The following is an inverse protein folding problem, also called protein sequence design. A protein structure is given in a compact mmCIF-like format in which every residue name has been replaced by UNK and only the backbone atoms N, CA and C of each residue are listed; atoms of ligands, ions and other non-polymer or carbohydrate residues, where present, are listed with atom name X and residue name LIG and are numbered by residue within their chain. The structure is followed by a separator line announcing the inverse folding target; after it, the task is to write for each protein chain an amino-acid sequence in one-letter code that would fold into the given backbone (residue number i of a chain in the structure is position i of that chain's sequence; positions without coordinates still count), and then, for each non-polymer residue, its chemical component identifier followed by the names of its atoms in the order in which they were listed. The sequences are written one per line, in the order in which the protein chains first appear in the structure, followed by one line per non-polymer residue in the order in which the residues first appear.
data_IF_683063376590
#
_entry.id   IF_683063376590
#
_cell.length_a   1.000
_cell.length_b   1.000
_cell.length_c   1.000
_cell.angle_alpha   90.00
_cell.angle_beta   90.00
_cell.angle_gamma   90.00
#
_symmetry.space_group_name_H-M   'P 1'
#
loop_
_entity.id
_entity.type
_entity.pdbx_description
1 polymer ?
#
# COMPACT_ATOMS: atom_id res chain seq x y z
N UNK A 1 13.35 -13.61 5.04
CA UNK A 1 15.08 -13.46 5.10
C UNK A 1 15.28 -13.45 3.51
N UNK A 2 16.23 -12.36 3.55
CA UNK A 2 17.08 -11.78 2.10
C UNK A 2 17.59 -12.74 1.35
N UNK A 3 17.02 -12.72 0.01
CA UNK A 3 17.10 -14.14 -0.94
C UNK A 3 17.50 -13.21 -2.71
N UNK A 4 18.95 -13.31 -2.29
CA UNK A 4 18.72 -12.59 -4.02
C UNK A 4 18.97 -13.88 -5.07
N UNK A 5 18.31 -13.44 -6.40
CA UNK A 5 18.46 -14.29 -7.33
C UNK A 5 19.88 -14.68 -8.20
N UNK A 6 19.67 -16.30 -8.01
CA UNK A 6 21.11 -16.75 -8.89
C UNK A 6 21.59 -16.19 -10.08
N UNK A 7 22.57 -15.51 -10.25
CA UNK A 7 23.12 -14.66 -11.43
C UNK A 7 22.75 -12.91 -11.72
N UNK A 8 21.75 -12.80 -10.67
CA UNK A 8 21.53 -11.11 -10.44
C UNK A 8 22.33 -10.43 -10.69
N UNK A 9 21.74 -9.74 -11.80
CA UNK A 9 22.80 -7.92 -11.83
C UNK A 9 21.89 -6.97 -12.55
N UNK A 10 22.04 -6.01 -11.68
CA UNK A 10 21.70 -4.73 -11.93
C UNK A 10 21.36 -4.75 -13.25
N UNK A 11 20.44 -3.91 -13.99
CA UNK A 11 20.63 -3.44 -15.59
C UNK A 11 21.09 -1.94 -15.54
N UNK A 12 20.95 -1.22 -13.84
CA UNK A 12 21.16 0.25 -14.33
C UNK A 12 22.48 0.64 -13.58
N UNK A 13 23.24 1.19 -13.23
CA UNK A 13 24.60 1.55 -12.77
C UNK A 13 23.70 2.35 -11.36
N UNK A 14 24.27 2.44 -10.22
CA UNK A 14 24.01 3.12 -8.88
C UNK A 14 23.43 4.45 -9.49
N UNK A 15 24.07 5.24 -10.10
CA UNK A 15 23.81 6.52 -10.92
C UNK A 15 22.47 6.21 -11.15
N UNK A 16 22.34 5.95 -12.66
CA UNK A 16 20.92 5.80 -13.32
C UNK A 16 19.96 4.76 -12.88
N UNK A 17 20.30 4.12 -11.50
CA UNK A 17 19.08 3.88 -10.64
C UNK A 17 18.64 4.95 -10.02
N UNK A 18 19.41 5.94 -9.04
CA UNK A 18 18.47 7.31 -8.90
C UNK A 18 18.09 8.30 -9.34
N UNK A 19 18.69 8.09 -10.80
CA UNK A 19 17.82 8.66 -11.78
C UNK A 19 16.81 8.37 -12.60
N UNK A 20 16.55 6.74 -12.78
CA UNK A 20 15.36 6.59 -12.59
C UNK A 20 14.32 6.37 -11.96
N UNK A 21 15.07 6.60 -10.40
CA UNK A 21 14.08 6.58 -8.76
C UNK A 21 13.24 7.66 -9.37
N UNK A 22 13.68 8.89 -9.14
CA UNK A 22 13.32 10.42 -9.61
C UNK A 22 12.54 10.40 -10.63
N UNK A 23 12.82 9.73 -11.94
CA UNK A 23 11.54 9.87 -12.88
C UNK A 23 10.21 9.08 -12.67
N UNK A 24 10.76 7.82 -12.28
CA UNK A 24 9.65 6.63 -12.04
C UNK A 24 8.47 7.71 -10.98
N UNK A 25 9.19 8.29 -9.54
CA UNK A 25 8.52 8.65 -8.84
C UNK A 25 7.18 10.34 -9.33
N UNK A 26 8.13 10.82 -10.33
CA UNK A 26 7.51 12.32 -11.20
C UNK A 26 6.78 11.74 -11.98
N UNK A 27 6.97 10.78 -12.99
CA UNK A 27 5.67 10.64 -14.19
C UNK A 27 4.73 9.79 -13.38
N UNK A 28 4.96 8.94 -12.26
CA UNK A 28 3.92 8.27 -11.93
C UNK A 28 3.13 8.93 -11.35
N UNK A 29 3.28 9.83 -9.85
CA UNK A 29 2.37 10.60 -9.40
C UNK A 29 1.44 11.40 -10.35
N UNK A 30 2.36 12.04 -11.43
CA UNK A 30 1.53 13.21 -12.44
C UNK A 30 0.24 12.17 -13.50
N UNK A 31 0.94 10.99 -13.64
CA UNK A 31 -0.54 9.79 -14.10
C UNK A 31 -1.47 9.92 -13.28
N UNK A 32 -1.06 9.26 -11.80
CA UNK A 32 -1.73 8.90 -10.63
C UNK A 32 -3.05 10.49 -10.26
N UNK A 33 -2.17 11.19 -10.84
CA UNK A 33 -3.21 12.88 -9.93
C UNK A 33 -4.12 12.74 -11.30
N UNK A 34 -3.51 12.54 -12.54
CA UNK A 34 -4.60 12.47 -13.50
C UNK A 34 -5.59 11.38 -13.73
N UNK A 35 -5.52 10.64 -13.33
CA UNK A 35 -6.19 9.42 -13.48
C UNK A 35 -7.20 9.44 -12.57
N UNK A 36 -7.33 9.90 -11.44
CA UNK A 36 -7.86 9.61 -9.93
C UNK A 36 -8.50 11.14 -9.71
N UNK A 37 -8.20 12.07 -10.43
CA UNK A 37 -8.46 13.76 -9.96
C UNK A 37 -8.10 13.86 -9.01
N UNK A 38 -6.94 14.16 -8.62
CA UNK A 38 -6.19 14.16 -7.02
C UNK A 38 -5.57 15.37 -6.91
N UNK A 39 -5.28 16.06 -6.12
CA UNK A 39 -4.30 17.11 -5.94
C UNK A 39 -3.30 16.95 -4.98
N UNK A 40 -1.83 17.16 -4.84
CA UNK A 40 -0.90 16.76 -3.71
C UNK A 40 -1.34 18.00 -2.67
N UNK A 41 -1.40 17.42 -1.36
CA UNK A 41 -1.05 17.63 -0.59
C UNK A 41 -0.03 17.55 0.55
N UNK A 42 0.35 18.17 1.51
CA UNK A 42 1.05 17.95 2.67
C UNK A 42 0.43 17.18 3.80
N UNK A 43 1.54 16.04 4.10
CA UNK A 43 0.89 15.07 5.32
C UNK A 43 1.86 15.21 6.51
N UNK A 44 1.15 15.07 7.67
CA UNK A 44 1.36 15.18 8.61
C UNK A 44 2.64 13.57 8.89
N UNK A 45 4.05 14.00 9.79
CA UNK A 45 5.09 12.77 9.58
C UNK A 45 4.54 11.95 11.31
N UNK A 46 4.18 13.02 11.73
CA UNK A 46 3.71 12.53 13.26
C UNK A 46 2.30 13.42 13.86
N UNK A 47 1.31 12.22 15.07
CA UNK A 47 0.15 12.38 14.61
C UNK A 47 0.15 12.43 16.40
N UNK A 48 -0.99 13.04 17.34
CA UNK A 48 -1.21 12.89 18.76
C UNK A 48 -2.67 11.59 18.67
N UNK A 49 -1.67 10.42 19.48
CA UNK A 49 -1.85 9.53 19.68
C UNK A 49 -3.71 9.10 19.93
N UNK A 50 -4.20 10.44 20.57
CA UNK A 50 -5.53 10.60 21.43
C UNK A 50 -6.17 10.83 20.23
N UNK A 51 -6.10 11.44 18.96
CA UNK A 51 -6.84 11.94 17.84
C UNK A 51 -7.48 10.39 16.94
N UNK A 52 -6.77 9.00 17.66
CA UNK A 52 -7.27 8.09 16.71
C UNK A 52 -6.95 8.15 15.25
N UNK A 53 -5.76 9.11 14.72
CA UNK A 53 -5.29 9.01 13.63
C UNK A 53 -4.69 8.15 12.66
N UNK A 54 -3.61 7.70 14.09
CA UNK A 54 -2.60 6.65 13.47
C UNK A 54 -2.97 5.06 13.32
N UNK A 55 -2.46 4.67 12.36
CA UNK A 55 -2.96 2.82 12.24
C UNK A 55 -2.61 2.03 13.55
N UNK A 56 -2.82 1.22 13.59
CA UNK A 56 -2.49 0.10 14.34
C UNK A 56 -2.15 -1.22 14.25
N UNK A 57 -1.89 -0.93 12.43
CA UNK A 57 -1.83 -2.23 11.72
C UNK A 57 -2.32 -3.03 12.16
N UNK A 58 -2.00 -4.78 12.74
CA UNK A 58 -2.20 -6.10 12.98
C UNK A 58 -2.85 -5.82 14.72
N UNK A 59 -2.19 -4.58 15.48
CA UNK A 59 -2.51 -3.96 16.67
C UNK A 59 -1.89 -4.85 17.86
N UNK A 60 -0.70 -5.63 17.15
CA UNK A 60 0.16 -5.93 18.04
C UNK A 60 1.48 -4.90 17.87
N UNK A 61 1.69 -4.41 17.07
CA UNK A 61 2.75 -3.75 16.44
C UNK A 61 3.17 -2.71 17.56
N UNK A 62 4.43 -2.15 17.52
CA UNK A 62 4.20 -0.66 17.82
C UNK A 62 5.19 0.50 17.29
N UNK A 63 4.23 1.88 17.64
CA UNK A 63 4.72 3.06 16.84
C UNK A 63 5.76 3.40 17.04
N UNK A 64 6.41 4.33 17.04
CA UNK A 64 7.42 5.39 17.41
C UNK A 64 6.68 6.45 17.80
N UNK A 65 6.65 6.21 19.70
CA UNK A 65 5.89 7.39 20.41
C UNK A 65 7.32 7.94 20.97
N UNK A 66 7.13 9.42 20.97
CA UNK A 66 8.24 10.34 22.01
C UNK A 66 7.06 11.81 22.59
N UNK A 67 7.51 12.18 23.37
CA UNK A 67 7.14 13.10 23.98
C UNK A 67 7.38 14.39 23.43
N UNK A 68 6.30 15.56 23.70
CA UNK A 68 7.11 16.94 22.99
C UNK A 68 6.67 17.93 24.20
N UNK A 69 7.61 18.02 25.02
CA UNK A 69 7.49 18.92 26.12
C UNK A 69 7.32 20.62 26.19
N UNK A 70 7.68 21.37 24.80
CA UNK A 70 7.01 22.41 24.49
C UNK A 70 5.83 22.33 24.32
N UNK A 71 5.19 21.49 23.55
CA UNK A 71 3.74 21.31 23.20
C UNK A 71 3.32 20.74 24.64
N UNK A 72 3.83 19.78 25.27
CA UNK A 72 2.96 19.40 26.32
C UNK A 72 1.86 18.34 26.11
N UNK A 73 2.59 17.23 24.76
CA UNK A 73 1.84 16.41 24.29
C UNK A 73 2.91 15.07 24.24
N UNK A 74 2.29 14.09 23.47
CA UNK A 74 2.81 13.07 22.86
C UNK A 74 2.48 12.90 21.70
N UNK A 75 3.88 12.40 20.59
CA UNK A 75 3.22 12.23 19.78
C UNK A 75 4.23 10.65 19.22
N UNK A 76 3.00 10.23 18.01
CA UNK A 76 3.73 8.76 17.40
C UNK A 76 4.28 9.50 15.81
N UNK A 77 5.10 8.44 15.56
CA UNK A 77 5.21 8.61 13.73
C UNK A 77 4.56 8.07 13.46
N UNK A 78 3.80 8.30 11.92
CA UNK A 78 2.54 7.81 11.42
C UNK A 78 3.45 6.34 10.93
N UNK A 79 2.53 5.21 11.10
CA UNK A 79 2.41 3.83 10.40
C UNK A 79 1.41 3.53 9.42
N UNK A 80 0.06 4.77 9.00
CA UNK A 80 0.01 4.82 7.92
C UNK A 80 -0.90 6.21 8.35
N UNK A 81 -1.52 6.83 6.87
CA UNK A 81 -2.07 7.84 6.88
C UNK A 81 -3.38 7.42 6.35
N UNK A 82 -4.54 6.46 6.07
CA UNK A 82 -5.56 5.86 5.74
C UNK A 82 -6.46 6.68 6.50
N UNK A 83 -6.74 6.90 7.62
CA UNK A 83 -7.57 7.81 8.81
C UNK A 83 -7.63 9.24 8.52
N UNK A 84 -6.21 9.54 8.60
CA UNK A 84 -5.99 10.78 8.38
C UNK A 84 -6.13 11.51 6.83
N UNK A 85 -6.34 11.23 5.62
CA UNK A 85 -6.81 11.52 4.23
C UNK A 85 -8.23 11.77 4.29
N UNK A 86 -8.62 10.68 5.44
CA UNK A 86 -10.32 11.11 4.81
C UNK A 86 -10.81 12.51 5.85
N UNK A 87 -9.46 12.52 6.91
CA UNK A 87 -10.26 13.59 7.79
C UNK A 87 -9.38 15.05 7.11
N UNK A 88 -8.54 14.79 6.11
CA UNK A 88 -7.95 16.32 5.29
C UNK A 88 -9.06 16.44 4.30
N UNK A 89 -9.59 15.41 3.45
CA UNK A 89 -10.84 15.90 2.21
C UNK A 89 -11.68 16.52 2.98
N UNK A 90 -12.46 16.05 4.41
CA UNK A 90 -12.75 17.13 5.15
C UNK A 90 -12.89 18.31 5.97
N UNK A 91 -11.51 17.89 6.21
CA UNK A 91 -11.25 19.45 6.80
C UNK A 91 -10.67 20.68 5.88
N UNK A 92 -10.22 19.98 4.39
CA UNK A 92 -9.66 21.41 3.69
C UNK A 92 -11.13 21.09 2.42
N UNK A 93 -12.39 20.73 2.56
CA UNK A 93 -13.36 21.15 1.87
C UNK A 93 -13.49 20.28 0.42
N UNK A 94 -12.76 19.33 0.37
CA UNK A 94 -12.87 18.80 -0.77
C UNK A 94 -14.54 18.37 -1.29
N UNK A 95 -14.16 18.52 -2.62
CA UNK A 95 -15.84 18.36 -3.46
C UNK A 95 -16.13 17.00 -3.90
N UNK A 96 -16.73 16.01 -3.84
CA UNK A 96 -17.57 15.11 -4.55
C UNK A 96 -16.55 14.78 -5.90
N UNK A 97 -16.07 13.48 -6.03
CA UNK A 97 -15.23 13.22 -7.39
C UNK A 97 -14.00 13.81 -7.83
N UNK A 98 -13.65 14.53 -6.25
CA UNK A 98 -12.15 15.07 -6.03
C UNK A 98 -11.35 14.35 -4.90
N UNK A 99 -10.14 14.25 -4.94
CA UNK A 99 -9.37 13.72 -4.10
C UNK A 99 -8.53 14.16 -3.82
N UNK A 100 -7.02 13.74 -2.72
CA UNK A 100 -5.88 14.20 -2.42
C UNK A 100 -5.11 13.14 -2.75
N UNK A 101 -3.67 13.38 -2.78
CA UNK A 101 -2.54 12.34 -2.95
C UNK A 101 -1.30 13.29 -1.91
N UNK A 102 -0.63 12.15 -1.02
CA UNK A 102 -0.12 12.77 -0.61
C UNK A 102 1.71 11.40 -0.30
N UNK A 103 2.57 12.31 0.10
CA UNK A 103 3.90 11.32 0.22
C UNK A 103 3.96 10.98 2.08
N UNK A 104 3.35 9.65 1.99
CA UNK A 104 3.70 9.43 3.56
C UNK A 104 4.90 8.26 3.27
N UNK A 105 5.35 8.98 4.76
CA UNK A 105 6.60 8.39 5.10
C UNK A 105 6.26 7.87 6.54
N UNK A 106 6.48 6.47 7.07
CA UNK A 106 6.10 6.10 8.14
C UNK A 106 7.72 5.08 8.59
N UNK A 107 7.24 4.65 9.71
CA UNK A 107 8.18 3.99 10.56
C UNK A 107 7.10 2.38 10.90
N UNK A 108 7.56 1.16 10.79
CA UNK A 108 7.13 0.24 11.12
C UNK A 108 8.18 -0.42 12.05
N UNK A 109 8.73 -0.03 13.42
CA UNK A 109 9.48 -0.28 14.06
C UNK A 109 10.07 -1.72 14.32
N UNK A 110 8.85 -2.55 14.53
CA UNK A 110 8.50 -3.65 14.31
C UNK A 110 8.82 -4.76 13.49
N UNK A 111 9.11 -4.05 12.26
CA UNK A 111 8.35 -4.85 10.55
C UNK A 111 10.12 -5.74 10.62
N UNK A 112 10.08 -6.80 9.97
CA UNK A 112 11.21 -7.95 9.67
C UNK A 112 11.59 -7.54 8.24
N UNK A 113 12.78 -7.07 8.10
CA UNK A 113 13.51 -6.69 7.05
C UNK A 113 13.48 -8.32 5.77
N UNK A 114 13.13 -7.61 4.73
CA UNK A 114 13.33 -8.55 3.62
C UNK A 114 13.64 -7.99 2.24
N UNK A 115 13.17 -8.94 1.73
CA UNK A 115 13.60 -8.06 0.10
C UNK A 115 12.37 -7.01 -0.44
N UNK A 116 11.43 -7.10 -0.09
CA UNK A 116 10.54 -6.37 0.03
C UNK A 116 9.94 -5.40 0.93
N UNK A 117 10.07 -5.79 2.18
CA UNK A 117 9.99 -5.01 3.72
C UNK A 117 10.88 -4.35 3.95
N UNK A 118 11.21 -2.92 4.71
CA UNK A 118 11.80 -2.27 5.27
C UNK A 118 10.94 -1.86 6.72
N UNK A 119 11.87 -0.98 7.53
CA UNK A 119 11.62 -0.37 8.66
C UNK A 119 10.94 0.84 8.06
N UNK A 120 11.64 1.35 7.05
CA UNK A 120 11.24 2.62 6.45
C UNK A 120 9.55 2.38 5.53
N UNK A 121 8.87 2.74 5.25
CA UNK A 121 7.94 2.76 4.29
C UNK A 121 7.18 4.19 3.59
N UNK A 122 7.95 4.11 2.52
CA UNK A 122 7.33 5.12 1.20
C UNK A 122 6.31 5.03 0.58
N UNK A 123 4.88 5.62 0.74
CA UNK A 123 3.65 5.34 -0.58
C UNK A 123 3.12 7.02 -0.92
N UNK A 124 3.07 6.90 -2.08
CA UNK A 124 1.68 7.14 -2.01
C UNK A 124 1.14 7.18 -2.00
N UNK A 125 0.21 7.86 -0.98
CA UNK A 125 -1.23 7.65 -0.18
C UNK A 125 -2.12 8.77 -0.84
N UNK A 126 -3.24 8.07 -1.61
CA UNK A 126 -4.45 8.91 -1.81
C UNK A 126 -5.92 8.23 -1.61
N UNK A 127 -6.28 9.04 -1.62
CA UNK A 127 -8.03 9.42 -1.23
C UNK A 127 -8.87 9.94 -1.91
N UNK A 128 -10.06 9.75 -2.33
CA UNK A 128 -11.16 10.61 -2.97
C UNK A 128 -12.38 10.38 -2.75
N UNK A 129 -13.28 11.56 -2.36
CA UNK A 129 -14.41 11.81 -2.10
C UNK A 129 -15.41 10.93 -3.11
N UNK A 130 -16.25 9.81 -2.55
CA UNK A 130 -16.90 9.28 -3.77
C UNK A 130 -18.79 9.50 -3.29
N UNK A 131 -20.11 9.61 -3.79
CA UNK A 131 -21.24 9.33 -3.11
C UNK A 131 -21.38 7.77 -2.71
N UNK A 132 -22.91 7.93 -2.06
CA UNK A 132 -22.90 6.97 -1.27
C UNK A 132 -23.53 5.82 -2.62
N UNK A 133 -23.93 6.24 -3.30
CA UNK A 133 -23.97 5.02 -4.87
C UNK A 133 -22.77 4.36 -4.94
N UNK A 134 -22.12 5.23 -5.01
CA UNK A 134 -20.21 4.46 -5.75
C UNK A 134 -19.87 3.95 -4.91
N UNK A 135 -20.71 3.17 -3.72
CA UNK A 135 -20.09 2.29 -2.64
C UNK A 135 -20.03 1.41 -3.17
N UNK A 136 -19.55 0.16 -4.22
CA UNK A 136 -19.72 -0.53 -5.04
C UNK A 136 -18.43 -0.99 -5.84
N UNK A 137 -18.32 -2.44 -5.99
CA UNK A 137 -17.38 -3.16 -6.62
C UNK A 137 -16.86 -2.48 -7.55
N UNK A 138 -17.83 -2.18 -8.86
CA UNK A 138 -17.32 -1.23 -10.17
C UNK A 138 -16.89 -0.28 -9.86
N UNK A 139 -16.92 0.85 -8.73
CA UNK A 139 -15.90 1.87 -8.55
C UNK A 139 -14.64 1.34 -7.68
N UNK A 140 -14.72 0.09 -7.36
CA UNK A 140 -13.21 -0.31 -7.16
C UNK A 140 -12.70 -0.51 -7.69
N UNK A 141 -13.40 -1.49 -9.24
CA UNK A 141 -12.61 -2.18 -10.29
C UNK A 141 -12.10 -0.95 -10.91
N UNK A 142 -12.92 -0.13 -11.27
CA UNK A 142 -12.90 2.15 -12.28
C UNK A 142 -11.50 1.94 -11.47
N UNK A 143 -10.97 2.65 -10.27
CA UNK A 143 -10.15 2.54 -9.69
C UNK A 143 -8.85 1.65 -9.96
N UNK A 144 -8.79 0.76 -9.44
CA UNK A 144 -7.73 0.04 -9.79
C UNK A 144 -6.97 -0.22 -11.31
N UNK A 145 -8.25 -0.36 -11.99
CA UNK A 145 -7.59 -0.76 -13.50
C UNK A 145 -6.91 0.94 -14.13
N UNK A 146 -7.67 2.30 -13.27
CA UNK A 146 -6.89 3.80 -13.50
C UNK A 146 -5.57 3.78 -12.81
N UNK A 147 -5.37 3.03 -11.60
CA UNK A 147 -4.10 2.81 -11.38
C UNK A 147 -2.99 1.99 -11.82
N UNK A 148 -3.79 0.99 -12.87
CA UNK A 148 -2.65 -0.22 -13.55
C UNK A 148 -2.16 0.56 -14.86
N UNK A 149 -3.52 1.31 -15.20
CA UNK A 149 -2.77 1.98 -16.66
C UNK A 149 -1.49 3.64 -16.47
N UNK A 150 -1.93 3.87 -15.22
CA UNK A 150 -0.51 4.78 -14.66
C UNK A 150 0.46 4.23 -14.28
N UNK A 151 0.20 2.87 -13.82
CA UNK A 151 1.73 1.62 -13.51
C UNK A 151 2.84 1.73 -14.87
N UNK A 152 1.88 1.32 -16.06
CA UNK A 152 1.92 0.85 -17.49
C UNK A 152 2.15 1.85 -18.32
N UNK A 153 1.83 2.67 -17.95
CA UNK A 153 2.08 3.79 -18.66
C UNK A 153 3.47 4.93 -18.34
N UNK A 154 3.82 4.64 -17.24
CA UNK A 154 4.96 5.09 -16.41
C UNK A 154 5.82 4.52 -16.64
N UNK A 155 6.15 2.96 -16.77
CA UNK A 155 6.75 1.73 -17.61
C UNK A 155 7.70 2.28 -19.18
N UNK A 156 6.12 2.55 -19.56
CA UNK A 156 6.36 2.67 -21.65
C UNK A 156 7.69 3.55 -21.36
N UNK A 157 7.24 5.20 -20.69
CA UNK A 157 7.74 6.06 -20.39
C UNK A 157 9.18 5.91 -19.88
N UNK A 158 9.83 5.32 -19.24
CA UNK A 158 10.97 4.84 -19.04
C UNK A 158 11.57 4.31 -19.52
N UNK A 159 10.99 3.15 -20.74
CA UNK A 159 11.74 2.30 -21.29
C UNK A 159 12.36 3.17 -22.51
N UNK A 160 11.86 4.41 -22.82
CA UNK A 160 12.60 5.60 -23.48
C UNK A 160 13.65 5.93 -23.06
N UNK A 161 14.12 5.89 -21.92
CA UNK A 161 15.56 6.63 -21.30
C UNK A 161 16.17 5.40 -20.81
N UNK A 162 15.56 4.13 -21.04
CA UNK A 162 16.24 3.07 -20.31
C UNK A 162 16.14 1.82 -20.85
N UNK A 163 16.20 1.83 -22.01
CA UNK A 163 15.86 0.73 -23.45
C UNK A 163 16.49 -0.59 -22.68
N UNK A 164 17.45 -0.77 -21.52
CA UNK A 164 17.87 -1.82 -21.16
C UNK A 164 16.75 -2.74 -20.56
N UNK A 165 15.84 -1.88 -19.56
CA UNK A 165 14.67 -2.44 -19.00
C UNK A 165 13.97 -3.53 -19.75
N UNK A 166 13.73 -4.99 -19.40
CA UNK A 166 12.79 -5.79 -19.92
C UNK A 166 11.07 -6.07 -19.20
N UNK A 167 11.07 -5.66 -17.91
CA UNK A 167 9.86 -5.95 -17.36
C UNK A 167 8.70 -5.55 -18.14
N UNK A 168 7.88 -6.32 -18.34
CA UNK A 168 6.46 -6.25 -19.23
C UNK A 168 5.28 -6.37 -18.32
N UNK A 169 4.25 -5.12 -18.18
CA UNK A 169 2.96 -5.68 -16.89
C UNK A 169 1.76 -5.76 -18.16
N UNK A 170 0.65 -6.28 -17.75
CA UNK A 170 -0.36 -6.33 -18.35
C UNK A 170 -0.99 -5.33 -17.94
N UNK A 171 -2.00 -4.41 -19.05
CA UNK A 171 -2.98 -3.60 -18.79
C UNK A 171 -4.11 -4.11 -18.35
N UNK A 172 -4.37 -5.71 -18.68
CA UNK A 172 -5.68 -6.25 -18.24
C UNK A 172 -5.54 -7.04 -16.81
N UNK A 173 -6.23 -6.42 -15.71
CA UNK A 173 -6.44 -6.74 -15.01
C UNK A 173 -7.29 -7.70 -14.46
N UNK A 174 -7.12 -9.10 -13.53
CA UNK A 174 -7.90 -9.88 -13.25
C UNK A 174 -8.45 -10.27 -12.02
N UNK A 175 -9.50 -9.82 -11.71
CA UNK A 175 -10.20 -9.29 -10.26
C UNK A 175 -10.57 -11.64 -9.61
N UNK A 176 -10.26 -12.03 -8.56
CA UNK A 176 -10.75 -12.56 -8.08
C UNK A 176 -10.66 -12.36 -6.35
N UNK A 177 -11.42 -13.24 -5.77
CA UNK A 177 -11.77 -12.99 -4.15
C UNK A 177 -10.38 -13.92 -3.35
N UNK A 178 -10.78 -13.10 -2.43
CA UNK A 178 -10.01 -14.09 -1.43
C UNK A 178 -10.39 -15.30 -1.17
N UNK A 179 -11.85 -15.46 -1.19
CA UNK A 179 -12.10 -17.37 -1.24
C UNK A 179 -12.08 -17.48 -2.52
N UNK A 180 -12.20 -17.20 -3.46
CA UNK A 180 -11.45 -18.17 -4.62
C UNK A 180 -10.73 -19.08 -4.87
N UNK A 181 -9.38 -17.66 -4.43
CA UNK A 181 -7.85 -18.06 -4.16
C UNK A 181 -8.18 -19.40 -2.93
N UNK A 182 -8.45 -19.53 -2.07
CA UNK A 182 -8.69 -20.73 -0.72
C UNK A 182 -9.48 -22.01 -1.87
N UNK A 183 -10.57 -21.50 -2.32
CA UNK A 183 -10.92 -22.68 -3.05
C UNK A 183 -10.51 -23.61 -4.02
N UNK A 184 -9.59 -22.42 -4.95
CA UNK A 184 -8.61 -22.94 -6.00
C UNK A 184 -7.76 -23.61 -5.65
N UNK A 185 -7.00 -23.39 -4.09
CA UNK A 185 -5.39 -23.69 -3.63
C UNK A 185 -5.86 -23.82 -2.37
N UNK A 186 -6.72 -24.75 -1.56
CA UNK A 186 -7.45 -25.12 -0.17
C UNK A 186 -6.19 -25.41 0.64
N UNK A 187 -5.47 -26.00 -0.10
CA UNK A 187 -3.62 -26.60 0.93
C UNK A 187 -2.66 -25.34 1.08
N UNK A 188 -2.86 -24.74 0.14
CA UNK A 188 -1.68 -23.48 0.47
C UNK A 188 -1.96 -22.72 1.24
N UNK A 189 -0.79 -21.94 1.66
CA UNK A 189 -0.76 -20.81 2.56
C UNK A 189 -1.33 -19.58 1.70
N UNK A 190 -1.67 -18.42 2.29
CA UNK A 190 -2.59 -17.21 1.16
C UNK A 190 -0.96 -16.66 0.63
N UNK A 191 -0.02 -16.58 1.15
CA UNK A 191 1.39 -16.13 -0.28
C UNK A 191 1.71 -17.22 -0.97
N UNK A 192 1.00 -18.48 -1.13
CA UNK A 192 1.45 -19.22 -1.61
C UNK A 192 0.18 -19.17 -3.10
N UNK A 193 -0.82 -18.75 -2.55
CA UNK A 193 -2.15 -18.56 -3.68
C UNK A 193 -1.80 -17.61 -4.17
N UNK A 194 -1.38 -16.65 -3.81
CA UNK A 194 -1.04 -15.55 -4.45
C UNK A 194 0.14 -15.53 -5.35
N UNK A 195 1.10 -16.35 -5.25
CA UNK A 195 2.07 -16.86 -6.54
C UNK A 195 1.78 -17.79 -7.39
N UNK A 196 0.77 -18.46 -7.06
CA UNK A 196 0.29 -19.77 -8.04
C UNK A 196 -0.74 -19.05 -9.27
N UNK A 197 -1.73 -17.73 -8.47
CA UNK A 197 -2.42 -17.37 -9.10
C UNK A 197 -1.45 -16.13 -9.77
N UNK A 198 -1.10 -15.08 -9.84
CA UNK A 198 -0.46 -13.79 -9.92
C UNK A 198 0.43 -14.81 -11.33
N UNK A 199 0.78 -15.98 -11.14
CA UNK A 199 2.23 -16.33 -12.49
C UNK A 199 1.19 -16.28 -13.49
N UNK A 200 0.00 -16.85 -13.18
CA UNK A 200 -0.62 -16.95 -14.34
C UNK A 200 -1.64 -15.77 -14.91
N UNK A 201 -2.57 -15.15 -14.30
CA UNK A 201 -2.62 -13.65 -14.24
C UNK A 201 -1.66 -12.57 -13.98
N UNK A 202 -0.46 -12.13 -14.35
CA UNK A 202 0.78 -11.07 -14.31
C UNK A 202 -0.07 -9.79 -13.64
N UNK A 203 -1.15 -9.81 -13.76
CA UNK A 203 -1.72 -8.19 -13.21
C UNK A 203 -3.13 -8.66 -12.79
N UNK A 204 -3.35 -9.08 -10.97
CA UNK A 204 -4.15 -9.37 -10.11
C UNK A 204 -4.66 -7.93 -9.34
N UNK A 205 -6.05 -8.49 -8.95
CA UNK A 205 -6.32 -7.42 -8.00
C UNK A 205 -7.62 -8.69 -6.81
N UNK A 206 -6.85 -8.63 -6.14
CA UNK A 206 -7.46 -9.94 -4.54
C UNK A 206 -8.35 -8.66 -4.19
N UNK A 207 -10.03 -9.23 -4.39
CA UNK A 207 -10.76 -8.78 -3.76
C UNK A 207 -11.08 -9.45 -2.06
N UNK A 208 -11.63 -8.65 -1.25
CA UNK A 208 -12.19 -9.04 0.18
C UNK A 208 -10.98 -9.38 1.35
N UNK A 209 -10.41 -9.14 1.49
CA UNK A 209 -9.65 -8.84 2.65
C UNK A 209 -9.11 -8.26 4.11
N UNK A 210 -9.61 -9.18 5.03
CA UNK A 210 -9.66 -8.92 6.60
C UNK A 210 -10.59 -9.79 6.88
N UNK A 211 -11.78 -10.05 6.22
CA UNK A 211 -12.81 -10.82 6.59
C UNK A 211 -12.25 -12.36 6.85
N UNK A 212 -13.32 -13.29 7.67
CA UNK A 212 -12.76 -14.43 7.91
C UNK A 212 -13.41 -15.25 6.54
N UNK A 213 -12.66 -16.59 5.79
CA UNK A 213 -13.33 -17.39 4.96
C UNK A 213 -13.46 -18.54 5.35
N UNK A 214 -14.02 -19.56 4.40
CA UNK A 214 -14.78 -20.54 4.62
C UNK A 214 -13.83 -21.37 6.06
N UNK A 215 -12.22 -21.43 5.62
CA UNK A 215 -11.83 -22.27 7.10
C UNK A 215 -11.97 -21.28 8.26
N UNK A 216 -12.37 -20.39 8.01
CA UNK A 216 -12.17 -19.54 9.85
C UNK A 216 -11.09 -18.57 9.81
N UNK A 217 -10.54 -18.56 8.84
CA UNK A 217 -9.23 -18.30 8.80
C UNK A 217 -9.65 -16.52 7.34
N UNK A 218 -8.79 -15.31 7.93
CA UNK A 218 -8.32 -14.53 7.02
C UNK A 218 -7.40 -14.72 5.62
N UNK A 219 -7.72 -14.16 4.39
CA UNK A 219 -6.63 -14.19 3.40
C UNK A 219 -5.25 -13.96 4.12
N UNK A 220 -5.56 -12.14 4.35
CA UNK A 220 -4.38 -11.47 4.84
C UNK A 220 -5.18 -10.67 5.77
N UNK A 221 -4.47 -10.19 7.13
CA UNK A 221 -5.08 -8.74 7.79
C UNK A 221 -4.77 -7.75 7.55
N UNK A 222 -6.48 -7.01 7.63
CA UNK A 222 -6.87 -5.70 7.01
C UNK A 222 -6.84 -4.60 8.50
N UNK A 223 -6.91 -3.91 8.86
CA UNK A 223 -6.88 -3.11 9.77
C UNK A 223 -8.75 -3.02 10.04
N UNK A 224 -9.27 -3.25 10.75
CA UNK A 224 -10.90 -2.95 11.00
C UNK A 224 -11.46 -1.09 10.62
N UNK A 225 -10.84 -0.47 10.99
CA UNK A 225 -11.09 1.10 10.91
C UNK A 225 -11.08 1.64 10.13
N UNK A 226 -10.40 1.20 8.69
CA UNK A 226 -10.45 2.01 7.74
C UNK A 226 -11.19 1.47 6.23
N UNK A 227 -10.58 0.47 6.39
CA UNK A 227 -11.56 -0.10 5.01
C UNK A 227 -12.54 -1.02 5.25
N UNK A 228 -13.76 -0.79 4.05
CA UNK A 228 -14.44 -2.31 3.92
C UNK A 228 -14.30 -3.75 3.88
N UNK A 229 -14.12 -4.78 4.40
CA UNK A 229 -13.43 -5.87 4.06
C UNK A 229 -14.15 -6.24 3.10
N UNK A 230 -15.54 -5.98 2.43
CA UNK A 230 -16.19 -6.12 1.43
C UNK A 230 -16.05 -5.86 0.32
N UNK A 231 -15.28 -4.55 0.53
CA UNK A 231 -15.07 -3.43 -0.52
C UNK A 231 -13.71 -2.94 -0.71
N UNK A 232 -12.58 -3.71 -0.56
CA UNK A 232 -10.93 -3.79 -0.46
C UNK A 232 -10.42 -4.54 -1.28
N UNK A 233 -9.34 -4.43 -1.38
CA UNK A 233 -8.00 -5.57 -2.17
C UNK A 233 -6.89 -5.05 -2.01
N UNK A 234 -5.98 -6.30 -2.80
CA UNK A 234 -4.70 -5.54 -3.38
C UNK A 234 -4.24 -5.71 -4.62
N UNK A 235 -3.90 -4.69 -5.09
CA UNK A 235 -2.93 -4.76 -6.56
C UNK A 235 -1.69 -5.32 -6.22
N UNK A 236 -1.44 -6.78 -7.06
CA UNK A 236 -0.54 -7.82 -7.46
C UNK A 236 0.05 -7.41 -8.95
N UNK A 237 1.36 -7.19 -8.98
CA UNK A 237 1.94 -7.67 -10.45
C UNK A 237 2.91 -9.38 -9.75
N UNK A 238 3.08 -9.94 -11.21
CA UNK A 238 4.14 -10.80 -11.40
C UNK A 238 5.66 -9.96 -11.58
N UNK A 239 6.55 -10.29 -10.55
CA UNK A 239 7.89 -9.68 -10.52
C UNK A 239 8.83 -11.11 -10.90
N UNK A 240 8.90 -10.64 -12.38
CA UNK A 240 9.85 -11.75 -13.12
C UNK A 240 11.56 -11.68 -12.32
N UNK A 241 11.86 -10.67 -11.67
CA UNK A 241 13.05 -10.80 -10.93
C UNK A 241 13.11 -11.70 -10.09
N UNK A 242 12.36 -11.54 -9.29
CA UNK A 242 11.44 -12.21 -7.63
C UNK A 242 11.13 -13.55 -8.17
N UNK A 243 10.66 -13.71 -9.19
CA UNK A 243 9.87 -15.17 -9.52
C UNK A 243 8.27 -15.12 -7.65
N UNK A 244 8.10 -14.06 -8.12
CA UNK A 244 6.96 -14.03 -6.78
C UNK A 244 5.83 -12.77 -7.06
N UNK A 245 4.76 -13.30 -6.65
CA UNK A 245 3.83 -12.01 -6.58
C UNK A 245 4.38 -11.03 -5.47
N UNK A 246 4.52 -9.38 -6.20
CA UNK A 246 4.72 -8.47 -5.38
C UNK A 246 3.36 -7.53 -5.19
N UNK A 247 2.67 -7.62 -4.07
CA UNK A 247 1.40 -6.28 -3.65
C UNK A 247 2.54 -4.54 -4.09
N UNK A 248 1.83 -4.35 -4.59
CA UNK A 248 2.03 -2.63 -5.19
C UNK A 248 1.41 -1.92 -4.23
N UNK A 249 0.06 -2.34 -4.52
CA UNK A 249 -1.12 -1.32 -3.62
C UNK A 249 -2.53 -2.25 -2.62
N UNK A 250 -2.63 -1.72 -1.41
CA UNK A 250 -3.56 -1.80 -0.37
C UNK A 250 -4.23 -0.97 -0.42
N UNK A 251 -5.91 -0.91 -0.83
CA UNK A 251 -6.55 -0.25 -1.36
C UNK A 251 -8.35 -0.59 -1.11
N UNK A 252 -8.95 0.15 -1.00
CA UNK A 252 -10.31 -0.48 -0.79
C UNK A 252 -11.49 1.16 -0.36
N UNK A 253 -12.62 0.89 -0.38
CA UNK A 253 -13.60 2.27 -0.46
C UNK A 253 -13.61 1.71 0.96
N UNK A 254 -13.99 3.06 1.96
CA UNK A 254 -13.83 3.26 3.34
C UNK A 254 -15.22 2.98 4.01
N UNK A 255 -14.74 2.42 5.34
CA UNK A 255 -15.81 2.00 6.52
C UNK A 255 -17.17 2.44 6.23
N UNK A 256 -18.17 2.55 6.27
CA UNK A 256 -19.51 3.25 7.20
C UNK A 256 -19.69 2.54 8.39
N UNK A 257 -20.36 3.63 8.69
CA UNK A 257 -20.52 3.39 10.15
C UNK A 257 -21.36 2.16 11.17
N UNK A 258 -22.03 1.30 9.65
CA UNK A 258 -22.46 -0.33 10.40
C UNK A 258 -20.92 -1.03 9.72
N UNK A 259 -20.31 -0.56 8.59
CA UNK A 259 -19.25 -1.50 8.96
C UNK A 259 -18.32 -1.49 9.81
N UNK A 260 -17.57 -0.41 10.08
CA UNK A 260 -17.07 -0.40 11.17
C UNK A 260 -17.56 -0.30 12.70
N UNK A 261 -18.41 -0.23 13.35
CA UNK A 261 -18.98 -1.21 14.20
C UNK A 261 -18.87 -2.45 13.94
N UNK A 262 -18.96 -3.44 13.32
CA UNK A 262 -19.21 -4.84 13.03
C UNK A 262 -17.83 -5.26 12.79
N UNK A 263 -16.66 -4.71 12.08
CA UNK A 263 -15.44 -5.01 12.18
C UNK A 263 -14.83 -4.81 13.90
N UNK A 264 -15.05 -3.82 14.26
CA UNK A 264 -14.68 -3.38 15.02
C UNK A 264 -14.63 -4.52 16.35
N UNK A 265 -16.00 -4.83 16.54
CA UNK A 265 -16.75 -6.04 17.11
C UNK A 265 -15.93 -7.42 16.97
N UNK A 266 -16.08 -8.00 15.70
CA UNK A 266 -14.52 -9.10 15.32
C UNK A 266 -13.41 -8.75 15.58
N UNK A 267 -12.83 -7.83 15.56
CA UNK A 267 -11.41 -7.42 15.89
C UNK A 267 -11.11 -7.47 17.72
N UNK A 268 -12.08 -7.29 18.50
CA UNK A 268 -12.00 -7.25 19.81
C UNK A 268 -11.56 -5.71 20.24
N UNK A 269 -11.83 -4.69 19.21
CA UNK A 269 -11.42 -3.35 20.17
C UNK A 269 -12.23 -2.92 19.45
N UNK A 270 -13.42 -2.32 20.32
CA UNK A 270 -14.69 -1.49 20.48
C UNK A 270 -14.62 -0.60 21.34
N UNK A 271 -13.28 -0.36 22.04
CA UNK A 271 -13.08 0.30 22.57
C UNK A 271 -12.88 1.79 21.85
N UNK A 272 -12.08 1.58 20.30
CA UNK A 272 -11.95 2.80 19.53
C UNK A 272 -13.12 3.56 19.04
N UNK A 273 -14.24 3.26 19.37
CA UNK A 273 -15.21 4.09 18.99
C UNK A 273 -15.38 5.25 19.55
N UNK A 274 -14.40 5.37 20.61
CA UNK A 274 -14.59 6.57 21.76
C UNK A 274 -13.66 7.74 21.05
N UNK A 275 -13.07 6.82 20.39
CA UNK A 275 -11.77 8.27 19.66
C UNK A 275 -12.45 8.97 19.04
N UNK A 276 -11.58 10.37 18.68
CA UNK A 276 -12.62 11.32 17.85
C UNK A 276 -12.80 11.02 16.54
N UNK A 277 -11.79 10.50 15.86
CA UNK A 277 -11.80 10.47 14.58
C UNK A 277 -12.96 8.88 13.90
N UNK A 278 -13.08 8.34 15.15
CA UNK A 278 -14.35 7.02 14.77
C UNK A 278 -15.79 8.01 15.81
N UNK A 279 -15.59 8.78 16.48
CA UNK A 279 -16.87 9.60 16.33
C UNK A 279 -17.72 10.59 15.55
N UNK A 280 -16.50 11.24 14.47
CA UNK A 280 -16.83 11.85 13.53
C UNK A 280 -17.66 11.02 12.47
N UNK A 281 -16.93 9.69 12.13
CA UNK A 281 -17.41 8.58 10.97
C UNK A 281 -18.59 8.64 11.49
N UNK A 282 -18.73 7.93 12.58
CA UNK A 282 -20.33 7.27 13.36
C UNK A 282 -21.73 8.59 13.04
N UNK A 283 -21.28 9.57 13.34
CA UNK A 283 -21.93 10.89 13.35
C UNK A 283 -22.41 11.82 12.20
N UNK A 284 -21.73 10.20 11.32
CA UNK A 284 -22.05 11.23 9.73
C UNK A 284 -21.37 12.53 9.12
N UNK A 285 -20.22 13.33 10.16
CA UNK A 285 -19.43 14.07 9.09
C UNK A 285 -18.72 14.07 8.21
N UNK A 286 -17.50 12.99 8.37
CA UNK A 286 -16.92 12.54 7.47
C UNK A 286 -17.45 11.71 6.17
N UNK A 287 -16.71 12.43 5.07
CA UNK A 287 -17.71 12.00 3.38
C UNK A 287 -17.41 10.40 3.09
N UNK A 288 -18.02 10.02 2.45
CA UNK A 288 -17.65 8.65 1.69
C UNK A 288 -16.53 8.80 0.91
N UNK A 289 -15.46 7.69 0.75
CA UNK A 289 -14.36 7.66 0.24
C UNK A 289 -13.84 6.56 -0.22
N UNK A 290 -13.28 6.19 -1.27
CA UNK A 290 -12.15 5.36 -2.05
C UNK A 290 -10.75 5.65 -1.43
N UNK A 291 -9.89 5.12 -1.42
CA UNK A 291 -8.53 5.29 -0.93
C UNK A 291 -7.68 3.61 -1.13
N UNK A 292 -6.29 4.64 -0.62
CA UNK A 292 -5.31 3.61 -0.83
C UNK A 292 -3.90 3.95 -0.65
N UNK A 293 -2.85 3.27 -0.67
CA UNK A 293 -1.46 3.22 -0.37
C UNK A 293 -0.53 2.34 -1.57
N UNK A 294 0.09 3.08 -2.27
CA UNK A 294 0.67 2.33 -3.26
C UNK A 294 2.50 2.98 -3.10
N UNK A 295 2.64 1.88 -2.54
CA UNK A 295 4.45 1.57 -2.14
C UNK A 295 5.27 2.22 -3.38
N UNK A 296 6.25 3.02 -2.71
CA UNK A 296 6.75 4.11 -3.52
C UNK A 296 8.27 2.91 -4.20
N UNK A 297 8.96 2.63 -3.75
CA UNK A 297 9.82 1.99 -3.25
C UNK A 297 9.74 0.52 -4.15
N UNK A 298 8.76 0.13 -3.40
CA UNK A 298 7.61 -1.75 -4.34
C UNK A 298 7.71 -1.56 -6.17
N UNK A 299 6.94 0.11 -6.44
CA UNK A 299 6.97 -0.22 -7.19
C UNK A 299 7.86 0.43 -8.12
N UNK A 300 9.24 1.09 -7.57
CA UNK A 300 10.65 1.15 -8.24
C UNK A 300 11.06 0.02 -8.13
N UNK A 301 11.43 -1.05 -7.50
CA UNK A 301 11.46 -1.99 -7.42
C UNK A 301 11.14 -3.08 -8.99
N UNK A 302 10.35 -3.25 -8.73
CA UNK A 302 9.51 -3.67 -10.04
C UNK A 302 9.07 -2.90 -11.16
N UNK A 303 9.44 -1.73 -11.82
CA UNK A 303 9.48 -1.10 -12.85
C UNK A 303 11.67 -1.07 -13.20
N UNK A 304 12.14 -1.14 -12.30
CA UNK A 304 13.19 -1.20 -12.41
C UNK A 304 14.22 -2.31 -12.42
N UNK A 305 13.40 -3.36 -12.06
CA UNK A 305 13.91 -4.69 -11.89
C UNK A 305 15.39 -5.41 -10.95
N UNK A 306 14.67 -4.97 -9.52
CA UNK A 306 15.66 -5.05 -8.46
C UNK A 306 14.98 -5.87 -7.58
N UNK A 307 16.16 -6.33 -6.90
CA UNK A 307 15.88 -7.95 -6.27
C UNK A 307 16.00 -7.69 -4.68
N UNK A 308 16.06 -6.26 -4.40
CA UNK A 308 15.74 -5.92 -3.13
C UNK A 308 15.38 -4.54 -2.88
N UNK A 309 14.54 -4.26 -2.09
CA UNK A 309 13.87 -2.85 -1.91
C UNK A 309 15.07 -1.42 -1.47
N UNK A 310 16.42 -2.16 -0.70
CA UNK A 310 17.70 -1.56 -0.37
C UNK A 310 18.23 -0.91 -1.52
N UNK A 311 18.08 -1.73 -2.59
CA UNK A 311 18.24 -0.60 -3.77
C UNK A 311 17.53 0.55 -4.53
N UNK A 312 16.63 0.84 -4.20
CA UNK A 312 15.81 1.99 -4.54
C UNK A 312 15.34 2.75 -3.45
N UNK A 313 15.88 2.05 -1.77
CA UNK A 313 15.06 2.90 -0.54
C UNK A 313 16.53 3.35 0.05
N UNK A 314 17.02 3.88 0.78
CA UNK A 314 17.94 4.18 2.15
C UNK A 314 17.46 4.03 3.36
N UNK A 315 18.06 2.81 3.78
CA UNK A 315 17.12 2.62 5.22
C UNK A 315 18.11 1.89 5.87
N UNK A 316 18.06 1.35 6.86
CA UNK A 316 18.79 0.47 7.78
C UNK A 316 18.59 -0.88 8.22
N UNK A 317 19.82 -1.71 7.32
CA UNK A 317 19.43 -3.02 7.01
C UNK A 317 20.73 -4.10 8.44
N UNK A 318 20.04 -5.50 9.01
CA UNK A 318 20.78 -6.04 9.36
C UNK A 318 22.15 -6.45 8.83
N UNK A 319 23.00 -7.30 9.43
CA UNK A 319 24.59 -7.61 8.77
C UNK A 319 24.20 -9.01 7.73
N UNK A 320 23.14 -9.87 8.23
CA UNK A 320 23.22 -10.64 7.10
C UNK A 320 22.54 -10.56 6.28
N UNK A 321 21.60 -9.29 6.05
CA UNK A 321 21.00 -8.49 4.61
C UNK A 321 22.13 -7.82 4.12
N UNK A 322 22.85 -6.88 4.58
CA UNK A 322 24.10 -6.24 4.00
C UNK A 322 25.23 -7.43 3.32
N UNK A 323 25.64 -8.36 4.35
CA UNK A 323 26.59 -9.72 3.76
C UNK A 323 25.92 -10.16 2.33
N UNK A 324 24.77 -10.47 2.62
CA UNK A 324 23.85 -11.30 1.35
C UNK A 324 24.46 -10.33 0.17
N UNK A 325 23.57 -9.49 0.09
CA UNK A 325 23.64 -8.18 -0.93
C UNK A 325 25.02 -8.22 -1.27
N UNK A 326 26.06 -8.03 -0.67
CA UNK A 326 27.17 -7.84 -1.09
C UNK A 326 27.90 -8.87 -1.62
N UNK A 327 27.68 -10.06 -0.88
CA UNK A 327 27.94 -11.11 -1.97
C UNK A 327 27.94 -11.51 -3.26
N UNK A 328 26.64 -11.18 -3.37
CA UNK A 328 25.76 -11.30 -5.05
C UNK A 328 26.19 -9.78 -5.68
N UNK A 329 26.54 -8.95 -5.03
CA UNK A 329 27.07 -7.41 -5.52
C UNK A 329 25.62 -6.91 -6.30
N UNK A 330 24.69 -6.90 -4.68
CA UNK A 330 23.71 -5.96 -4.87
C UNK A 330 23.96 -4.59 -4.23
N UNK A 331 24.30 -3.85 -4.90
CA UNK A 331 24.30 -2.18 -4.24
C UNK A 331 22.88 -1.82 -3.25
N UNK A 332 22.94 -1.55 -2.03
CA UNK A 332 22.24 -1.11 -1.19
C UNK A 332 22.71 0.47 -1.19
N UNK A 333 21.47 1.09 -1.11
CA UNK A 333 21.56 2.72 -0.73
C UNK A 333 21.66 2.99 0.41
#
# INVERSE_FOLDING_TARGET
MTKIPEGYRSSLSLYDTQKAIEQVKNVFLTKLCAALKLSRVTAPLIVDPLTGMNDNLNGVEHPVAFDLPNVGKNAEVVQSLAKWKRYALWRYNFAVGRGLVCDMNAIRRDEQPDNLHSIYVDQWDWERIITQDERNTDTLEDAVCRIVEAICGTLDELKWHYPQLNTQLSREVTFVTSQELEDLYPTQTPKQREDLFVREHPTTFIVGIGGALNSGQPHDFRSPDYDDWSLNGDLLFWDETLDSAIEISSMGIRVAAEALKSQLAIAGCEDRLELPFHKMLIDGELPFTIGGGIGQSRLCMLLLEKAHVGEVQASIWDKQTEDRCAEAGVSLL
#
